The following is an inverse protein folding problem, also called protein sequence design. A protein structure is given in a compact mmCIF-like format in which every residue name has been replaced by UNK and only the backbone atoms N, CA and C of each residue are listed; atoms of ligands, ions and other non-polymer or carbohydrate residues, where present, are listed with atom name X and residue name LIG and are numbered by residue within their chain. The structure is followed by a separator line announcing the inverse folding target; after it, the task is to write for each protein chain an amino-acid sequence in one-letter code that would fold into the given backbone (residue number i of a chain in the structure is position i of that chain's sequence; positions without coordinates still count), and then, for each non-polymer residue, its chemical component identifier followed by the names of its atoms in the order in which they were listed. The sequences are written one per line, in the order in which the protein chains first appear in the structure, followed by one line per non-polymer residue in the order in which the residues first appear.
data_IF_041491964865
#
_entry.id   IF_041491964865
#
_cell.length_a   1.000
_cell.length_b   1.000
_cell.length_c   1.000
_cell.angle_alpha   90.00
_cell.angle_beta   90.00
_cell.angle_gamma   90.00
#
_symmetry.space_group_name_H-M   'P 1'
#
loop_
_entity.id
_entity.type
_entity.pdbx_description
1 polymer ?
#
# COMPACT_ATOMS: atom_id res chain seq x y z
N UNK A 1 11.15 -23.56 2.09
CA UNK A 1 10.51 -22.82 0.80
C UNK A 1 11.65 -21.47 1.51
N UNK A 2 11.56 -20.99 2.18
CA UNK A 2 12.28 -19.67 2.55
C UNK A 2 14.01 -19.47 2.36
N UNK A 3 14.53 -20.75 2.74
CA UNK A 3 15.83 -21.00 2.67
C UNK A 3 16.02 -21.50 1.03
N UNK A 4 15.19 -21.42 -0.11
CA UNK A 4 15.83 -21.64 -1.75
C UNK A 4 15.49 -20.52 -2.02
N UNK A 5 14.33 -19.60 -1.81
CA UNK A 5 14.41 -18.03 -2.27
C UNK A 5 15.65 -17.39 -1.69
N UNK A 6 16.47 -17.66 -0.29
CA UNK A 6 17.66 -16.74 0.17
C UNK A 6 18.80 -17.64 -0.34
N UNK A 7 18.72 -18.26 -1.34
CA UNK A 7 19.79 -19.32 -1.75
C UNK A 7 20.71 -20.62 -0.88
N UNK A 8 19.77 -20.97 0.20
CA UNK A 8 20.39 -21.55 1.25
C UNK A 8 20.25 -22.88 0.92
N UNK A 9 20.68 -23.24 -0.40
CA UNK A 9 20.64 -25.23 -0.62
C UNK A 9 21.50 -25.68 -0.68
N UNK A 10 21.25 -26.68 0.12
CA UNK A 10 22.73 -27.96 -0.13
C UNK A 10 22.24 -28.74 -1.45
N UNK A 11 23.80 -28.72 -2.07
CA UNK A 11 23.36 -29.14 -3.93
C UNK A 11 22.96 -30.86 -3.68
N UNK A 12 22.65 -31.50 -2.61
CA UNK A 12 22.34 -32.75 -2.82
C UNK A 12 20.62 -32.78 -2.72
N UNK A 13 19.90 -31.80 -2.74
CA UNK A 13 18.04 -32.06 -2.51
C UNK A 13 17.93 -31.23 -3.93
N UNK A 14 18.37 -31.96 -4.85
CA UNK A 14 17.62 -31.43 -6.25
C UNK A 14 17.35 -32.48 -6.84
N UNK A 15 15.49 -32.51 -6.33
CA UNK A 15 14.42 -33.13 -7.21
C UNK A 15 14.07 -32.56 -7.99
N UNK A 16 13.74 -33.09 -9.61
CA UNK A 16 13.53 -32.06 -10.88
C UNK A 16 11.89 -31.52 -10.67
N UNK A 17 11.22 -31.84 -9.82
CA UNK A 17 9.76 -31.29 -9.67
C UNK A 17 10.15 -29.81 -9.10
N UNK A 18 10.99 -29.89 -7.56
CA UNK A 18 10.94 -28.52 -7.25
C UNK A 18 11.67 -27.47 -7.86
N UNK A 19 13.08 -28.15 -9.20
CA UNK A 19 13.60 -26.81 -9.74
C UNK A 19 12.57 -26.21 -11.04
N UNK A 20 12.04 -27.46 -11.08
CA UNK A 20 10.76 -26.81 -12.15
C UNK A 20 10.03 -25.81 -11.95
N UNK A 21 9.21 -26.14 -10.33
CA UNK A 21 8.43 -25.05 -9.60
C UNK A 21 8.96 -23.59 -9.11
N UNK A 22 10.33 -23.49 -9.13
CA UNK A 22 11.20 -22.70 -8.92
C UNK A 22 11.49 -21.82 -10.95
N UNK A 23 11.30 -22.58 -11.38
CA UNK A 23 11.56 -21.98 -12.31
C UNK A 23 10.13 -21.23 -13.01
N UNK A 24 9.41 -21.56 -12.56
CA UNK A 24 7.93 -21.25 -12.76
C UNK A 24 7.56 -19.96 -12.08
N UNK A 25 8.08 -20.29 -10.84
CA UNK A 25 7.47 -19.00 -9.83
C UNK A 25 8.26 -17.60 -10.60
N UNK A 26 10.22 -18.22 -11.23
CA UNK A 26 10.61 -16.68 -11.43
C UNK A 26 10.39 -16.53 -12.52
N UNK A 27 9.71 -17.31 -13.48
CA UNK A 27 9.44 -16.86 -14.74
C UNK A 27 8.12 -16.26 -14.57
N UNK A 28 7.29 -16.21 -13.39
CA UNK A 28 5.83 -15.71 -13.06
C UNK A 28 6.16 -14.14 -12.48
N UNK A 29 7.21 -14.14 -11.69
CA UNK A 29 7.51 -13.08 -11.12
C UNK A 29 7.99 -11.81 -12.24
N UNK A 30 9.23 -12.46 -12.94
CA UNK A 30 9.65 -11.98 -14.07
C UNK A 30 8.54 -10.86 -15.13
N UNK A 31 7.37 -11.96 -15.40
CA UNK A 31 6.37 -11.28 -16.26
C UNK A 31 5.56 -10.81 -15.70
N UNK A 32 5.47 -10.72 -14.37
CA UNK A 32 4.79 -9.79 -13.85
C UNK A 32 5.72 -8.18 -13.53
N UNK A 33 6.42 -8.17 -13.03
CA UNK A 33 7.63 -7.19 -12.97
C UNK A 33 7.82 -6.24 -14.23
N UNK A 34 7.39 -7.60 -15.71
CA UNK A 34 7.54 -6.68 -16.86
C UNK A 34 6.57 -6.44 -17.77
N UNK A 35 5.54 -6.98 -16.79
CA UNK A 35 3.89 -6.55 -17.61
C UNK A 35 3.82 -5.13 -17.30
N UNK A 36 3.79 -4.16 -18.56
CA UNK A 36 3.05 -2.72 -18.82
C UNK A 36 1.71 -2.64 -17.87
N UNK A 37 1.99 -1.01 -17.14
CA UNK A 37 0.96 -0.91 -16.23
C UNK A 37 -0.51 -0.18 -17.08
N UNK A 38 -1.34 -1.14 -16.90
CA UNK A 38 -2.46 -1.17 -17.93
C UNK A 38 -3.18 0.39 -18.22
N UNK A 39 -3.44 0.81 -19.05
CA UNK A 39 -3.80 2.10 -19.39
C UNK A 39 -5.40 2.12 -19.19
N UNK A 40 -5.72 3.00 -18.42
CA UNK A 40 -7.02 3.97 -17.59
C UNK A 40 -7.92 3.59 -18.80
N UNK A 41 -9.22 2.57 -18.44
CA UNK A 41 -10.47 2.21 -19.51
C UNK A 41 -10.12 1.77 -20.83
N UNK A 42 -8.50 1.02 -21.35
CA UNK A 42 -8.69 0.84 -22.50
C UNK A 42 -7.98 -0.95 -22.02
N UNK A 43 -7.08 -0.97 -21.28
CA UNK A 43 -6.19 -2.41 -21.11
C UNK A 43 -6.47 -2.98 -19.65
N UNK A 44 -6.38 -4.03 -19.68
CA UNK A 44 -6.51 -4.62 -18.56
C UNK A 44 -5.43 -5.52 -18.10
N UNK A 45 -5.11 -6.31 -17.02
CA UNK A 45 -3.98 -7.28 -16.92
C UNK A 45 -4.90 -8.54 -15.78
N UNK A 46 -4.91 -9.69 -16.52
CA UNK A 46 -4.87 -10.82 -16.28
C UNK A 46 -4.29 -11.80 -15.44
N UNK A 47 -4.40 -11.97 -14.55
CA UNK A 47 -3.11 -12.84 -13.59
C UNK A 47 -3.77 -13.97 -13.44
N UNK A 48 -3.05 -14.71 -13.74
CA UNK A 48 -3.28 -16.39 -12.99
C UNK A 48 -1.92 -16.61 -12.12
N UNK A 49 -3.08 -16.90 -10.57
CA UNK A 49 -1.97 -17.16 -9.54
C UNK A 49 -2.29 -18.95 -9.43
N UNK A 50 -3.64 -19.63 -9.48
CA UNK A 50 -3.49 -20.83 -9.65
C UNK A 50 -4.15 -21.11 -10.61
N UNK A 51 -4.15 -22.89 -10.76
CA UNK A 51 -4.95 -23.19 -12.14
C UNK A 51 -6.16 -22.89 -12.23
N UNK A 52 -7.28 -22.72 -13.64
CA UNK A 52 -8.57 -21.97 -13.95
C UNK A 52 -9.12 -22.96 -13.63
N UNK A 53 -9.20 -24.52 -12.92
CA UNK A 53 -9.87 -25.23 -12.42
C UNK A 53 -10.36 -24.86 -10.65
N UNK A 54 -9.25 -23.81 -10.21
CA UNK A 54 -9.36 -24.11 -8.61
C UNK A 54 -9.99 -22.51 -8.43
N UNK A 55 -9.01 -21.45 -9.58
CA UNK A 55 -9.68 -20.11 -9.32
C UNK A 55 -9.82 -19.33 -10.52
N UNK A 56 -10.55 -18.51 -11.45
CA UNK A 56 -10.43 -17.83 -12.25
C UNK A 56 -9.63 -16.34 -12.11
N UNK A 57 -8.75 -16.26 -13.13
CA UNK A 57 -7.51 -14.79 -12.92
C UNK A 57 -8.12 -13.68 -12.57
N UNK A 58 -7.21 -13.07 -11.83
CA UNK A 58 -7.46 -11.96 -11.52
C UNK A 58 -7.33 -11.04 -12.45
N UNK A 59 -8.06 -10.31 -12.48
CA UNK A 59 -8.27 -8.94 -13.29
C UNK A 59 -8.14 -7.45 -12.93
N UNK A 60 -7.05 -6.99 -13.15
CA UNK A 60 -6.68 -5.48 -13.12
C UNK A 60 -6.65 -4.88 -13.81
N UNK A 61 -7.61 -3.60 -14.05
CA UNK A 61 -7.65 -2.32 -14.43
C UNK A 61 -8.23 -1.28 -14.02
N UNK A 62 -7.29 0.10 -14.45
CA UNK A 62 -6.85 0.92 -13.77
C UNK A 62 -8.48 2.02 -14.57
N UNK A 63 -9.34 2.28 -13.42
CA UNK A 63 -10.12 3.12 -13.97
C UNK A 63 -10.42 4.39 -14.40
N UNK A 64 -11.25 4.98 -15.79
CA UNK A 64 -11.26 5.72 -16.49
C UNK A 64 -10.85 7.49 -15.69
N UNK A 65 -10.61 8.27 -16.59
CA UNK A 65 -10.74 9.34 -15.62
C UNK A 65 -11.74 10.16 -15.09
N UNK A 66 -12.91 9.97 -15.42
CA UNK A 66 -14.00 10.21 -15.09
C UNK A 66 -14.20 9.66 -13.38
N UNK A 67 -13.82 8.79 -12.99
CA UNK A 67 -13.44 7.85 -11.88
C UNK A 67 -12.63 8.31 -10.67
N UNK A 68 -12.81 8.52 -9.40
CA UNK A 68 -12.27 8.32 -8.51
C UNK A 68 -10.81 7.29 -8.77
N UNK A 69 -9.85 7.64 -8.42
CA UNK A 69 -8.44 6.74 -8.13
C UNK A 69 -8.92 5.85 -7.03
N UNK A 70 -8.55 4.40 -7.69
CA UNK A 70 -8.35 3.31 -6.92
C UNK A 70 -7.81 3.63 -5.98
N UNK A 71 -7.93 3.36 -4.38
CA UNK A 71 -7.53 3.18 -3.36
C UNK A 71 -7.45 2.26 -2.46
N UNK A 72 -5.85 1.43 -2.03
CA UNK A 72 -5.88 0.44 -1.44
C UNK A 72 -6.22 0.23 -0.12
N UNK A 73 -6.71 1.61 0.40
CA UNK A 73 -7.20 1.54 1.76
C UNK A 73 -8.46 2.25 1.89
N UNK A 74 -9.18 1.75 3.26
CA UNK A 74 -10.59 2.05 3.43
C UNK A 74 -10.99 3.68 3.79
N UNK A 75 -11.52 4.29 3.01
CA UNK A 75 -12.20 5.80 3.50
C UNK A 75 -12.98 5.74 4.61
N UNK A 76 -13.69 5.05 5.22
CA UNK A 76 -14.60 5.12 6.22
C UNK A 76 -13.70 4.72 7.19
N UNK A 77 -12.48 4.12 7.60
CA UNK A 77 -12.00 3.63 8.69
C UNK A 77 -11.64 4.82 9.73
N UNK A 78 -11.68 6.47 9.30
CA UNK A 78 -10.83 7.40 10.06
C UNK A 78 -12.29 7.81 10.87
N UNK A 79 -13.63 7.51 10.12
CA UNK A 79 -15.00 7.99 10.75
C UNK A 79 -15.42 6.92 11.54
N UNK A 80 -14.59 5.73 11.54
CA UNK A 80 -15.16 4.25 11.93
C UNK A 80 -14.23 4.49 13.60
N UNK A 81 -13.04 4.83 13.47
CA UNK A 81 -12.33 4.67 14.73
C UNK A 81 -12.41 6.10 14.87
N UNK A 82 -12.40 6.72 14.71
CA UNK A 82 -12.68 8.25 15.54
C UNK A 82 -13.94 8.92 16.06
N UNK A 83 -14.75 8.60 15.05
CA UNK A 83 -16.44 8.79 15.60
C UNK A 83 -16.28 10.22 14.41
N UNK A 84 -17.37 10.79 14.32
CA UNK A 84 -17.31 12.34 13.57
C UNK A 84 -16.87 12.93 13.48
N UNK A 85 -17.34 13.75 14.87
CA UNK A 85 -16.39 15.06 15.07
C UNK A 85 -14.76 15.51 15.00
N UNK A 86 -14.74 13.92 15.85
CA UNK A 86 -13.08 14.33 15.47
C UNK A 86 -12.65 14.06 14.10
N UNK A 87 -12.91 12.91 13.45
CA UNK A 87 -12.67 12.92 11.90
C UNK A 87 -12.34 14.15 11.00
N UNK A 88 -14.23 15.31 11.15
CA UNK A 88 -13.80 16.13 10.61
C UNK A 88 -12.90 17.44 11.51
N UNK A 89 -12.47 17.17 12.72
CA UNK A 89 -11.66 18.23 13.02
C UNK A 89 -9.95 17.87 12.44
N UNK A 90 -9.61 16.44 12.43
CA UNK A 90 -8.83 16.38 11.59
C UNK A 90 -8.44 16.99 10.10
N UNK A 91 -9.51 16.45 9.89
CA UNK A 91 -9.43 17.03 8.29
C UNK A 91 -9.65 18.57 7.89
N UNK A 92 -10.17 18.97 8.83
CA UNK A 92 -9.87 20.40 9.14
C UNK A 92 -8.19 21.09 9.49
N UNK A 93 -8.32 20.09 10.49
CA UNK A 93 -6.09 20.58 10.51
C UNK A 93 -5.68 20.11 9.19
N UNK A 94 -5.79 19.92 8.49
CA UNK A 94 -5.65 18.72 6.97
C UNK A 94 -5.40 20.31 6.35
N UNK A 95 -6.79 20.84 6.22
CA UNK A 95 -7.29 21.78 4.91
C UNK A 95 -6.50 23.34 5.47
N UNK A 96 -6.54 23.40 6.87
CA UNK A 96 -5.58 24.76 6.98
C UNK A 96 -4.18 24.20 7.05
N UNK A 97 -3.07 23.23 6.97
CA UNK A 97 -2.07 22.44 6.57
C UNK A 97 -1.84 23.07 8.33
N UNK A 98 -1.69 22.35 9.38
CA UNK A 98 -1.67 22.06 10.47
C UNK A 98 -0.87 20.55 11.03
N UNK A 99 -0.34 20.98 11.87
CA UNK A 99 0.40 19.48 12.11
C UNK A 99 0.06 18.52 12.54
N UNK A 100 -0.33 18.12 12.26
CA UNK A 100 -1.17 16.27 12.80
C UNK A 100 -0.05 14.72 12.67
N UNK A 101 -0.45 14.89 14.07
CA UNK A 101 0.08 13.51 14.61
C UNK A 101 -1.26 12.76 15.00
N UNK A 102 -1.54 11.22 14.41
CA UNK A 102 -2.09 10.07 14.08
C UNK A 102 -1.39 9.11 15.38
N UNK A 103 -2.15 8.93 16.40
CA UNK A 103 -1.31 7.56 17.42
C UNK A 103 -2.29 6.66 17.53
N UNK A 104 -1.52 5.37 17.08
CA UNK A 104 -2.56 4.16 17.44
C UNK A 104 -1.80 2.81 18.01
N UNK A 105 -2.62 1.89 18.77
CA UNK A 105 -1.81 1.05 19.26
C UNK A 105 -1.73 -0.20 18.40
N UNK A 106 -2.84 -0.15 16.77
CA UNK A 106 -2.60 -0.82 15.75
C UNK A 106 -2.13 -0.08 13.98
N UNK A 107 -0.63 -0.59 14.11
CA UNK A 107 -0.01 -0.01 13.21
C UNK A 107 -0.92 -0.26 12.00
N UNK A 108 -1.44 -0.96 11.09
CA UNK A 108 -2.10 -1.24 9.95
C UNK A 108 -3.42 -0.26 9.80
N UNK A 109 -4.58 -0.33 11.24
CA UNK A 109 -5.22 1.34 11.15
C UNK A 109 -5.01 2.18 11.14
N UNK A 110 -3.66 2.60 12.03
CA UNK A 110 -2.59 4.06 11.53
C UNK A 110 -2.24 4.16 10.13
N UNK A 111 -1.77 3.64 9.52
CA UNK A 111 -1.24 3.49 8.26
C UNK A 111 -2.57 3.75 7.09
N UNK A 112 -3.36 2.96 7.34
CA UNK A 112 -4.36 3.25 6.57
C UNK A 112 -5.22 4.28 6.78
N UNK A 113 -5.41 4.90 8.09
CA UNK A 113 -6.10 6.19 8.38
C UNK A 113 -5.46 7.49 7.87
N UNK A 114 -4.42 7.27 7.88
CA UNK A 114 -2.88 8.52 7.00
C UNK A 114 -3.71 8.51 5.86
N UNK A 115 -3.50 7.24 4.93
CA UNK A 115 -3.82 7.61 3.59
C UNK A 115 -4.98 7.82 3.34
N UNK A 116 -6.12 7.72 3.78
CA UNK A 116 -7.65 7.77 4.26
C UNK A 116 -8.04 9.08 4.12
N UNK A 117 -7.40 10.21 5.07
CA UNK A 117 -7.30 11.33 5.21
C UNK A 117 -6.66 11.97 4.43
N UNK A 118 -5.64 11.85 3.91
CA UNK A 118 -4.64 12.48 2.46
C UNK A 118 -5.42 12.24 1.16
N UNK A 119 -6.70 11.39 0.60
CA UNK A 119 -7.15 10.88 -0.26
C UNK A 119 -8.64 11.25 0.29
N UNK A 120 -9.49 11.57 1.27
CA UNK A 120 -10.13 12.62 1.07
C UNK A 120 -9.74 13.60 0.99
N UNK A 121 -9.23 14.34 1.02
CA UNK A 121 -8.94 15.77 0.45
C UNK A 121 -9.26 16.05 -0.99
N UNK A 122 -9.34 14.94 -1.36
CA UNK A 122 -10.07 14.92 -3.05
C UNK A 122 -10.61 16.30 -3.48
N UNK A 123 -10.39 17.35 -4.26
CA UNK A 123 -9.47 17.20 -5.67
C UNK A 123 -8.18 17.83 -5.18
N UNK A 124 -7.91 18.30 -3.88
CA UNK A 124 -6.71 18.97 -3.45
C UNK A 124 -5.15 17.26 -2.86
N UNK A 125 -4.52 18.46 -3.33
CA UNK A 125 -3.18 17.63 -3.32
C UNK A 125 -2.34 17.76 -1.79
N UNK A 126 -2.09 17.06 -1.00
CA UNK A 126 -1.51 17.71 0.34
C UNK A 126 0.06 17.43 0.12
N UNK A 127 1.05 18.92 -0.13
CA UNK A 127 1.94 18.86 -0.78
C UNK A 127 3.05 19.20 -0.10
N UNK A 128 2.70 18.78 1.51
CA UNK A 128 3.86 18.18 2.73
C UNK A 128 4.15 16.81 2.99
N UNK A 129 5.09 17.03 3.66
CA UNK A 129 5.46 15.57 4.37
C UNK A 129 4.55 14.68 4.54
N UNK A 130 4.17 13.01 4.70
CA UNK A 130 3.34 12.59 5.14
C UNK A 130 3.37 11.11 5.29
N UNK A 131 3.79 10.43 6.50
CA UNK A 131 4.71 9.57 7.14
C UNK A 131 3.51 8.38 7.89
N UNK A 132 2.62 7.42 7.01
CA UNK A 132 2.22 6.88 7.62
C UNK A 132 2.14 6.23 9.34
N UNK A 133 3.62 5.64 9.33
CA UNK A 133 3.90 5.11 10.23
C UNK A 133 5.22 5.77 10.82
N UNK A 134 5.82 6.47 11.26
CA UNK A 134 6.81 6.79 11.96
C UNK A 134 7.44 5.27 12.62
N UNK A 135 8.59 4.84 11.73
CA UNK A 135 9.45 3.59 12.23
C UNK A 135 9.97 3.85 13.65
N UNK A 136 9.63 3.27 14.37
CA UNK A 136 10.20 3.12 16.14
C UNK A 136 11.65 2.78 16.37
N UNK A 137 12.28 1.71 15.19
CA UNK A 137 13.97 2.02 15.47
C UNK A 137 14.47 2.68 14.77
N UNK A 138 13.98 3.86 14.56
CA UNK A 138 14.73 5.57 14.16
C UNK A 138 14.91 5.88 15.47
N UNK A 139 16.49 5.87 15.78
CA UNK A 139 17.17 6.89 16.44
C UNK A 139 16.50 8.37 16.49
N UNK A 140 16.27 8.91 16.94
CA UNK A 140 15.73 10.08 17.14
C UNK A 140 14.57 11.10 15.99
N UNK A 141 13.86 9.79 15.53
CA UNK A 141 12.65 9.88 14.74
C UNK A 141 11.78 10.93 15.11
N UNK A 142 11.42 11.10 16.34
CA UNK A 142 10.70 12.34 17.03
C UNK A 142 11.66 13.68 16.40
N UNK A 143 12.48 14.12 15.83
CA UNK A 143 12.79 15.32 15.45
C UNK A 143 12.41 15.49 14.52
N UNK A 144 11.72 15.12 13.44
CA UNK A 144 10.78 14.76 12.51
C UNK A 144 9.50 15.73 12.90
N UNK A 145 9.03 15.66 13.62
CA UNK A 145 8.08 16.74 14.79
C UNK A 145 8.38 17.99 14.68
N UNK A 146 9.65 18.48 14.95
CA UNK A 146 10.23 19.47 15.14
C UNK A 146 10.75 20.48 13.98
N UNK A 147 10.09 19.75 12.53
CA UNK A 147 10.05 20.36 11.29
C UNK A 147 9.29 22.06 11.14
N UNK A 148 9.43 22.56 10.92
CA UNK A 148 8.65 24.05 10.66
C UNK A 148 7.34 24.14 9.87
N UNK A 149 8.14 23.13 8.92
CA UNK A 149 6.79 23.19 7.90
C UNK A 149 5.05 22.00 8.26
N UNK A 150 4.29 22.31 8.17
CA UNK A 150 3.03 21.37 8.07
C UNK A 150 3.41 19.75 7.78
N UNK A 151 2.38 18.84 8.18
CA UNK A 151 2.70 17.34 8.30
C UNK A 151 1.48 16.84 8.74
N UNK A 152 1.50 15.58 8.42
CA UNK A 152 1.08 14.07 8.58
C UNK A 152 1.62 13.18 8.94
N UNK A 153 1.64 12.50 10.40
CA UNK A 153 2.70 11.76 10.63
C UNK A 153 1.75 10.70 11.74
N UNK A 154 1.58 9.34 11.10
CA UNK A 154 1.23 7.83 11.88
C UNK A 154 2.28 7.39 13.07
#
# INVERSE_FOLDING_TARGET
MWRIFTGSLLVEEKSSALLHDLREIEAWIYRLLRSPVPVSGQKRVDIEVLPQELQPALTFALPDPSRFTLVDFPLHLPLELLGVDACLQVLTCILLEHKVVLQSRDYNALSMSVMAFVAMIYPLEYMFPVIPLLPTCMASAEQLLLAPTPYIIG
#
